data_IF_239748089738
#
_entry.id   IF_239748089738
#
_cell.length_a   1.000
_cell.length_b   1.000
_cell.length_c   1.000
_cell.angle_alpha   90.00
_cell.angle_beta   90.00
_cell.angle_gamma   90.00
#
_symmetry.space_group_name_H-M   'P 1'
#
loop_
_entity.id
_entity.type
_entity.pdbx_description
1 polymer ?
#
# COMPACT_ATOMS: atom_id res chain seq x y z
N UNK A 1 -3.10 -8.95 -1.85
CA UNK A 1 -2.80 -9.99 -1.17
C UNK A 1 -4.03 -10.35 -0.36
N UNK A 2 -4.60 -9.21 -0.06
CA UNK A 2 -6.15 -9.24 0.87
C UNK A 2 -7.52 -9.75 -0.13
N UNK A 3 -7.31 -9.05 -1.28
CA UNK A 3 -8.54 -9.15 -1.97
C UNK A 3 -8.50 -10.23 -2.87
N UNK A 4 -7.33 -11.20 -2.81
CA UNK A 4 -6.72 -12.17 -3.83
C UNK A 4 -5.91 -12.79 -3.29
N UNK A 5 -6.72 -13.77 -2.43
CA UNK A 5 -5.56 -14.88 -1.42
C UNK A 5 -6.00 -16.26 -2.11
N UNK A 6 -5.65 -16.79 -3.02
CA UNK A 6 -5.86 -18.27 -3.66
C UNK A 6 -6.96 -17.50 -4.16
N UNK A 7 -7.72 -18.65 -3.26
CA UNK A 7 -9.66 -18.77 -3.74
C UNK A 7 -10.31 -17.84 -2.96
N UNK A 8 -9.93 -17.19 -1.75
CA UNK A 8 -10.43 -16.98 -0.99
C UNK A 8 -9.90 -14.99 -1.05
N UNK A 9 -10.88 -14.22 -0.78
CA UNK A 9 -11.13 -12.59 -0.46
C UNK A 9 -11.11 -12.61 1.26
N UNK A 10 -10.69 -11.39 1.97
CA UNK A 10 -10.77 -11.22 3.02
C UNK A 10 -12.07 -10.32 3.32
N UNK A 11 -13.10 -10.97 3.42
CA UNK A 11 -14.10 -10.46 3.70
C UNK A 11 -14.59 -8.80 4.33
N UNK A 12 -14.04 -8.41 5.33
CA UNK A 12 -13.50 -7.24 5.78
C UNK A 12 -13.00 -5.84 4.97
N UNK A 13 -11.84 -6.67 4.38
CA UNK A 13 -10.60 -5.98 3.32
C UNK A 13 -11.68 -5.52 2.19
N UNK A 14 -12.62 -6.26 2.16
CA UNK A 14 -13.64 -6.34 0.37
C UNK A 14 -15.02 -5.31 0.81
N UNK A 15 -15.64 -5.44 2.02
CA UNK A 15 -16.22 -4.34 2.41
C UNK A 15 -15.64 -3.01 2.27
N UNK A 16 -14.03 -2.83 2.68
CA UNK A 16 -13.45 -2.01 2.65
C UNK A 16 -13.31 -1.26 1.54
N UNK A 17 -12.68 -1.67 0.46
CA UNK A 17 -12.32 -1.66 -0.78
C UNK A 17 -13.79 -1.86 -1.83
N UNK A 18 -15.09 -1.72 -1.47
CA UNK A 18 -16.28 -1.06 -1.87
C UNK A 18 -16.85 -0.34 -1.72
N UNK A 19 -15.98 0.42 -0.76
CA UNK A 19 -16.82 1.47 -0.22
C UNK A 19 -15.87 2.72 -0.53
N UNK A 20 -14.20 2.74 -0.60
CA UNK A 20 -13.32 3.17 -0.50
C UNK A 20 -13.37 3.54 -2.31
N UNK A 21 -12.92 5.08 -2.59
CA UNK A 21 -12.54 5.73 -3.69
C UNK A 21 -11.05 6.29 -3.49
N UNK A 22 -10.03 5.81 -4.66
CA UNK A 22 -8.64 6.60 -4.62
C UNK A 22 -8.87 7.86 -5.71
N UNK A 23 -8.46 8.83 -5.10
CA UNK A 23 -8.36 10.27 -6.05
C UNK A 23 -6.91 10.47 -6.13
N UNK A 24 -6.33 10.06 -7.35
CA UNK A 24 -4.99 10.34 -8.09
C UNK A 24 -4.82 11.69 -7.37
N UNK A 25 -3.56 12.39 -7.28
CA UNK A 25 -3.44 13.25 -7.04
C UNK A 25 -1.84 13.67 -8.02
N UNK A 26 -2.10 14.13 -8.87
CA UNK A 26 -0.80 14.77 -10.17
C UNK A 26 0.16 14.70 -9.41
N UNK A 27 1.43 14.23 -10.15
CA UNK A 27 2.67 14.85 -10.21
C UNK A 27 3.50 15.14 -11.10
N UNK A 28 3.28 16.88 -11.45
CA UNK A 28 3.78 17.43 -12.65
C UNK A 28 5.17 17.38 -12.87
N UNK A 29 5.49 17.54 -12.35
CA UNK A 29 7.39 17.17 -12.30
C UNK A 29 7.88 16.52 -10.92
N UNK A 30 8.83 15.65 -10.98
CA UNK A 30 9.55 15.03 -9.69
C UNK A 30 10.13 15.87 -8.96
N UNK A 31 9.70 15.45 -7.94
CA UNK A 31 10.43 16.05 -6.72
C UNK A 31 11.73 15.13 -6.51
N UNK A 32 12.50 16.65 -5.67
CA UNK A 32 13.99 16.31 -5.67
C UNK A 32 14.74 14.49 -5.40
N UNK A 33 14.04 14.04 -4.57
CA UNK A 33 14.17 12.61 -4.14
C UNK A 33 13.44 11.83 -4.64
N UNK A 34 12.49 11.51 -5.50
CA UNK A 34 11.77 10.84 -6.36
C UNK A 34 12.65 9.73 -7.57
N UNK A 35 11.96 8.78 -7.21
CA UNK A 35 12.60 7.75 -8.17
C UNK A 35 11.49 6.93 -8.92
N UNK A 36 10.34 7.16 -8.57
CA UNK A 36 9.20 6.22 -9.14
C UNK A 36 9.76 5.55 -10.73
N UNK A 37 10.09 6.56 -11.25
CA UNK A 37 10.41 6.14 -12.83
C UNK A 37 11.16 4.58 -12.60
N UNK A 38 12.21 4.94 -11.79
CA UNK A 38 13.20 3.37 -11.79
C UNK A 38 12.86 2.56 -11.59
N UNK A 39 11.35 2.47 -10.50
CA UNK A 39 10.80 1.32 -10.40
C UNK A 39 9.55 1.29 -11.27
N UNK A 40 9.38 2.02 -11.78
CA UNK A 40 8.04 1.37 -12.52
C UNK A 40 6.67 1.60 -12.00
N UNK A 41 7.22 2.54 -11.12
CA UNK A 41 5.67 2.29 -10.36
C UNK A 41 4.96 3.74 -10.28
N UNK A 42 5.36 5.13 -11.90
CA UNK A 42 5.04 6.28 -12.00
C UNK A 42 3.76 6.17 -12.61
N UNK A 43 3.03 5.36 -12.87
CA UNK A 43 1.92 5.37 -13.71
C UNK A 43 0.76 4.25 -13.15
N UNK A 44 -0.45 5.17 -13.23
CA UNK A 44 -1.73 3.96 -12.58
C UNK A 44 -3.02 4.49 -14.01
N UNK A 45 -3.71 3.87 -13.84
CA UNK A 45 -5.04 3.96 -14.32
C UNK A 45 -6.16 3.42 -13.09
N UNK A 46 -5.74 2.65 -12.48
CA UNK A 46 -6.83 2.56 -10.86
C UNK A 46 -7.04 3.81 -10.53
N UNK A 47 -7.68 4.50 -10.77
CA UNK A 47 -8.45 5.65 -9.95
C UNK A 47 -9.72 5.57 -10.18
N UNK A 48 -10.63 7.06 -9.28
CA UNK A 48 -11.62 6.82 -9.24
C UNK A 48 -11.86 8.54 -9.80
N UNK A 49 -11.20 9.43 -9.53
CA UNK A 49 -10.69 10.37 -10.28
C UNK A 49 -9.75 11.27 -10.29
N UNK A 50 -8.83 11.63 -10.42
CA UNK A 50 -7.93 12.07 -10.51
C UNK A 50 -7.73 14.28 -10.53
N UNK A 51 -6.97 14.76 -9.58
CA UNK A 51 -6.96 16.20 -9.87
C UNK A 51 -5.36 16.87 -9.92
N UNK A 52 -5.11 18.34 -10.17
CA UNK A 52 -4.07 18.56 -10.31
C UNK A 52 -4.05 20.14 -9.45
N UNK A 53 -3.14 20.42 -8.40
CA UNK A 53 -3.79 21.89 -7.67
C UNK A 53 -2.78 23.01 -8.32
N UNK A 54 -3.52 23.84 -8.28
CA UNK A 54 -2.53 25.59 -8.44
C UNK A 54 -3.08 26.11 -7.90
N UNK A 55 -2.61 27.51 -7.67
CA UNK A 55 -3.35 29.03 -6.36
C UNK A 55 -4.74 29.18 -7.50
N UNK A 56 -5.39 28.80 -8.75
CA UNK A 56 -6.45 28.93 -8.86
C UNK A 56 -7.33 28.16 -8.80
N UNK A 57 -7.02 27.04 -8.17
CA UNK A 57 -7.97 26.17 -7.83
C UNK A 57 -7.32 24.66 -8.28
N UNK A 58 -8.09 24.02 -8.35
CA UNK A 58 -7.78 22.47 -8.85
C UNK A 58 -8.62 21.90 -10.53
N UNK A 59 -8.52 21.30 -10.89
CA UNK A 59 -8.43 20.55 -11.97
C UNK A 59 -8.58 19.13 -11.65
N UNK A 60 -9.79 18.83 -12.16
CA UNK A 60 -10.49 17.57 -11.83
C UNK A 60 -10.64 16.17 -12.89
N UNK A 61 -10.75 14.98 -13.47
CA UNK A 61 -11.04 14.06 -13.99
C UNK A 61 -11.35 13.18 -13.51
N UNK A 62 -13.01 12.88 -13.81
CA UNK A 62 -13.64 12.11 -12.86
C UNK A 62 -13.73 10.96 -13.66
N UNK A 63 -13.76 9.67 -13.04
CA UNK A 63 -14.38 8.18 -13.50
C UNK A 63 -14.80 7.62 -13.02
N UNK A 64 -15.67 8.13 -12.03
CA UNK A 64 -16.80 7.51 -11.04
C UNK A 64 -17.69 7.99 -10.84
N UNK A 65 -18.78 7.71 -11.02
CA UNK A 65 -20.26 8.69 -10.78
C UNK A 65 -20.60 9.06 -9.56
N UNK A 66 -20.12 8.16 -8.31
CA UNK A 66 -20.40 8.53 -6.91
C UNK A 66 -20.06 10.39 -6.98
N UNK A 67 -18.75 10.07 -7.54
CA UNK A 67 -17.80 11.47 -7.28
C UNK A 67 -18.29 12.55 -8.31
N UNK A 68 -18.68 12.31 -9.37
CA UNK A 68 -19.50 12.87 -10.32
C UNK A 68 -20.75 14.09 -9.51
N UNK A 69 -21.56 13.11 -9.03
CA UNK A 69 -22.73 13.12 -8.27
C UNK A 69 -22.33 14.61 -7.17
N UNK A 70 -21.14 13.91 -6.58
CA UNK A 70 -20.76 14.62 -5.51
C UNK A 70 -20.14 16.13 -5.46
N UNK A 71 -19.34 16.47 -6.84
CA UNK A 71 -19.12 17.45 -7.24
C UNK A 71 -19.86 17.85 -8.42
N UNK A 72 -20.96 17.73 -8.33
CA UNK A 72 -21.74 17.83 -9.56
C UNK A 72 -22.36 19.78 -9.17
N UNK A 73 -22.12 20.76 -9.79
CA UNK A 73 -22.43 21.92 -10.06
C UNK A 73 -20.64 22.68 -9.11
N UNK A 74 -19.91 22.17 -8.97
CA UNK A 74 -18.66 23.02 -8.22
C UNK A 74 -17.99 23.16 -9.23
N UNK A 75 -17.43 24.36 -9.88
CA UNK A 75 -16.34 24.36 -11.14
C UNK A 75 -16.95 24.90 -12.29
N UNK A 76 -16.33 24.68 -13.34
CA UNK A 76 -16.82 24.49 -14.91
C UNK A 76 -16.15 23.97 -15.12
N UNK A 77 -16.59 23.26 -16.56
CA UNK A 77 -15.83 22.70 -17.88
C UNK A 77 -14.96 22.94 -18.04
N UNK A 78 -13.29 22.20 -18.02
CA UNK A 78 -12.11 21.95 -18.48
C UNK A 78 -11.14 20.86 -19.27
N UNK A 79 -10.84 21.04 -20.50
CA UNK A 79 -10.19 20.37 -20.64
C UNK A 79 -8.79 19.75 -19.87
N UNK A 80 -8.72 18.58 -18.74
CA UNK A 80 -7.66 18.10 -17.97
C UNK A 80 -7.86 16.52 -18.42
N UNK A 81 -6.04 15.76 -18.63
CA UNK A 81 -6.11 14.97 -19.23
C UNK A 81 -4.79 14.62 -17.63
N UNK A 82 -4.69 13.85 -16.73
CA UNK A 82 -3.61 13.67 -15.84
C UNK A 82 -2.34 13.47 -16.44
N UNK A 83 -1.53 13.48 -16.34
CA UNK A 83 0.07 13.85 -17.17
C UNK A 83 0.76 12.55 -15.95
N UNK A 84 1.72 11.93 -16.22
CA UNK A 84 2.64 11.27 -15.11
C UNK A 84 4.13 11.41 -15.53
N UNK A 85 4.69 11.77 -14.59
CA UNK A 85 6.29 12.11 -14.29
C UNK A 85 7.31 11.12 -15.73
N UNK A 86 7.70 11.07 -17.00
CA UNK A 86 8.18 9.94 -17.57
C UNK A 86 9.89 9.82 -17.07
N UNK A 87 10.71 10.71 -16.33
CA UNK A 87 11.69 11.03 -15.76
C UNK A 87 12.19 11.75 -14.44
N UNK A 88 12.66 11.18 -13.32
CA UNK A 88 13.09 11.64 -11.81
C UNK A 88 14.68 12.35 -12.13
N UNK A 89 14.86 13.18 -10.93
CA UNK A 89 16.13 13.09 -10.87
C UNK A 89 16.87 12.66 -10.49
N UNK A 90 16.56 11.62 -9.49
CA UNK A 90 17.42 10.61 -8.85
C UNK A 90 17.12 9.74 -9.82
N UNK A 91 17.68 8.65 -10.29
CA UNK A 91 18.07 7.12 -10.76
C UNK A 91 18.59 6.21 -10.17
N UNK A 92 17.82 5.57 -9.76
CA UNK A 92 18.06 4.13 -8.96
C UNK A 92 18.22 2.84 -9.41
N UNK A 93 19.31 1.99 -9.42
CA UNK A 93 19.30 0.65 -10.10
C UNK A 93 19.00 0.16 -9.21
N UNK A 94 17.68 -0.96 -9.44
CA UNK A 94 17.20 -1.86 -9.32
C UNK A 94 17.77 -3.31 -8.97
N UNK A 95 17.82 -4.05 -8.26
CA UNK A 95 18.28 -5.05 -8.16
C UNK A 95 17.86 -5.91 -9.38
N UNK A 96 16.59 -5.94 -9.96
CA UNK A 96 15.98 -6.52 -11.10
C UNK A 96 16.28 -5.82 -12.53
N UNK A 97 17.17 -4.86 -12.23
CA UNK A 97 17.99 -3.85 -13.70
C UNK A 97 18.96 -4.62 -13.56
N UNK A 98 20.05 -5.13 -13.01
CA UNK A 98 21.47 -5.57 -12.99
C UNK A 98 22.02 -7.03 -12.84
N UNK A 99 20.91 -7.50 -11.74
CA UNK A 99 20.77 -8.60 -11.76
C UNK A 99 20.30 -10.02 -12.57
N UNK A 100 21.22 -11.16 -13.09
CA UNK A 100 20.27 -12.23 -14.03
C UNK A 100 19.23 -12.87 -13.22
N UNK A 101 19.49 -12.72 -11.65
CA UNK A 101 18.85 -13.29 -10.67
C UNK A 101 18.82 -12.74 -9.69
N UNK A 102 17.31 -11.68 -9.59
CA UNK A 102 17.21 -10.74 -8.51
C UNK A 102 16.71 -11.30 -7.08
N UNK A 103 16.49 -12.53 -6.91
CA UNK A 103 16.24 -13.51 -6.46
C UNK A 103 17.19 -13.78 -5.07
N UNK A 104 18.40 -13.82 -6.15
CA UNK A 104 19.24 -13.97 -4.78
C UNK A 104 20.39 -13.27 -4.38
N UNK A 105 19.71 -11.67 -4.73
CA UNK A 105 19.91 -10.33 -3.84
C UNK A 105 19.20 -9.92 -2.97
N UNK A 106 17.58 -10.34 -2.82
CA UNK A 106 16.88 -10.62 -2.07
C UNK A 106 16.95 -11.94 -1.04
N UNK A 107 17.54 -12.64 -1.47
CA UNK A 107 18.02 -13.72 -0.45
C UNK A 107 19.42 -13.37 0.30
N UNK A 108 20.33 -12.42 -0.21
CA UNK A 108 21.78 -12.20 0.61
C UNK A 108 20.64 -10.94 1.39
N UNK A 109 19.90 -10.01 1.24
CA UNK A 109 19.50 -8.89 2.23
C UNK A 109 18.71 -9.52 3.24
N UNK A 110 17.65 -10.42 3.03
CA UNK A 110 16.60 -11.06 4.09
C UNK A 110 17.76 -12.41 4.97
N UNK A 111 18.64 -12.75 4.70
CA UNK A 111 19.59 -13.57 5.31
C UNK A 111 20.77 -12.98 6.04
N UNK A 112 21.17 -11.83 5.60
CA UNK A 112 21.84 -11.12 6.10
C UNK A 112 22.08 -10.93 7.87
N UNK A 113 23.58 -11.02 8.62
CA UNK A 113 23.40 -10.90 9.80
C UNK A 113 23.26 -10.01 10.52
N UNK A 114 22.59 -8.98 9.99
CA UNK A 114 22.47 -7.81 10.83
C UNK A 114 21.13 -7.95 11.75
N UNK A 115 20.27 -9.25 10.94
CA UNK A 115 18.96 -9.24 11.42
C UNK A 115 19.01 -9.76 12.42
N UNK A 116 20.17 -11.01 12.40
CA UNK A 116 20.27 -11.78 14.33
C UNK A 116 20.31 -10.62 15.13
N UNK A 117 21.39 -9.32 15.06
CA UNK A 117 21.61 -8.18 15.70
C UNK A 117 20.29 -7.45 16.17
N UNK A 118 19.38 -7.13 15.44
CA UNK A 118 18.18 -7.00 15.16
C UNK A 118 16.80 -7.80 16.12
N UNK A 119 17.04 -8.97 15.97
CA UNK A 119 15.70 -10.42 16.74
C UNK A 119 16.04 -10.09 18.00
N UNK A 120 17.97 -10.43 18.03
CA UNK A 120 18.41 -10.30 19.68
C UNK A 120 17.85 -9.37 21.07
N UNK A 121 17.44 -8.65 19.98
CA UNK A 121 16.64 -6.93 20.94
C UNK A 121 15.58 -6.78 20.79
N UNK A 122 14.81 -7.80 20.27
CA UNK A 122 13.14 -7.69 20.06
C UNK A 122 12.37 -8.08 21.09
N UNK A 123 11.92 -6.97 21.54
CA UNK A 123 10.70 -7.37 22.79
C UNK A 123 9.44 -7.34 22.38
N UNK A 124 9.00 -7.68 21.03
CA UNK A 124 7.28 -8.09 20.31
C UNK A 124 6.71 -6.99 20.57
N UNK A 125 7.35 -5.45 20.31
CA UNK A 125 6.48 -4.09 20.54
C UNK A 125 5.94 -3.85 19.08
N UNK A 126 6.27 -4.68 18.31
CA UNK A 126 5.37 -4.23 16.59
C UNK A 126 6.02 -2.69 16.25
N UNK A 127 6.99 -2.33 16.96
CA UNK A 127 7.21 -0.97 15.71
C UNK A 127 7.95 -0.98 14.78
N UNK A 128 8.54 -1.95 14.44
CA UNK A 128 9.24 -2.33 13.28
C UNK A 128 8.21 -2.35 12.21
N UNK A 129 6.77 -2.89 12.11
CA UNK A 129 6.00 -3.14 11.33
C UNK A 129 5.05 -1.93 10.80
N UNK A 130 5.65 -0.07 11.64
CA UNK A 130 5.30 0.92 11.57
C UNK A 130 6.10 1.20 10.50
N UNK A 131 7.48 0.80 10.20
CA UNK A 131 8.86 1.46 9.83
C UNK A 131 8.45 0.69 8.41
N UNK A 132 8.43 -0.21 8.28
CA UNK A 132 8.39 -0.96 6.79
C UNK A 132 7.03 -1.53 6.45
N UNK A 133 6.94 -1.58 5.53
CA UNK A 133 5.06 -1.57 4.58
C UNK A 133 5.18 -2.96 4.02
N UNK A 134 6.42 -3.52 3.93
CA UNK A 134 6.67 -5.30 3.66
C UNK A 134 6.48 -6.03 4.99
N UNK A 135 6.71 -5.50 6.29
CA UNK A 135 6.56 -6.42 7.14
C UNK A 135 5.41 -7.15 7.47
N UNK A 136 4.72 -7.82 7.31
CA UNK A 136 3.76 -8.71 7.86
C UNK A 136 3.81 -9.69 9.17
N UNK A 137 4.94 -9.14 10.00
CA UNK A 137 4.83 -10.02 11.00
C UNK A 137 4.26 -9.99 12.11
N UNK A 138 3.19 -10.08 11.93
CA UNK A 138 1.65 -9.88 12.34
C UNK A 138 0.44 -10.88 11.86
N UNK A 139 0.07 -11.69 12.87
CA UNK A 139 -0.88 -12.91 12.39
C UNK A 139 -1.91 -12.22 12.87
N UNK A 140 -3.14 -12.30 12.36
CA UNK A 140 -4.76 -12.05 12.66
C UNK A 140 -5.45 -13.50 12.46
N UNK A 141 -6.15 -13.66 14.07
CA UNK A 141 -6.88 -14.83 13.33
C UNK A 141 -8.20 -14.36 13.96
N UNK A 142 -9.26 -15.03 13.77
CA UNK A 142 -10.87 -15.12 13.86
C UNK A 142 -11.38 -16.25 14.88
N UNK A 143 -11.57 -15.98 16.30
CA UNK A 143 -11.80 -16.15 17.03
C UNK A 143 -13.50 -16.54 16.76
N UNK A 144 -14.10 -17.50 16.46
CA UNK A 144 -15.32 -18.01 16.96
C UNK A 144 -15.98 -18.09 18.13
N UNK A 145 -16.70 -17.55 19.20
CA UNK A 145 -16.89 -17.95 19.89
C UNK A 145 -18.68 -19.10 20.00
N UNK A 146 -18.43 -19.85 21.24
CA UNK A 146 -19.41 -20.43 20.82
C UNK A 146 -20.64 -20.29 21.33
N UNK A 147 -20.94 -18.80 21.74
CA UNK A 147 -22.72 -18.37 22.23
C UNK A 147 -22.60 -17.60 20.98
N UNK A 148 -22.47 -17.53 19.81
CA UNK A 148 -22.63 -17.11 18.57
C UNK A 148 -21.71 -17.00 17.47
N UNK A 149 -21.71 -18.47 16.18
CA UNK A 149 -21.04 -18.64 15.12
C UNK A 149 -21.07 -18.07 14.16
N UNK A 150 -21.59 -17.06 14.03
CA UNK A 150 -22.07 -16.27 13.32
C UNK A 150 -21.28 -14.72 13.21
N UNK A 151 -20.98 -14.20 14.18
CA UNK A 151 -19.56 -13.44 14.49
C UNK A 151 -18.64 -13.79 15.53
N UNK A 152 -17.70 -13.78 14.66
CA UNK A 152 -16.08 -13.72 15.04
C UNK A 152 -15.73 -12.24 15.31
N UNK A 153 -14.80 -12.23 16.04
CA UNK A 153 -14.15 -10.59 16.45
C UNK A 153 -13.07 -10.77 16.15
N UNK A 154 -12.06 -10.09 15.37
CA UNK A 154 -10.64 -9.92 15.08
C UNK A 154 -9.92 -9.10 16.29
N UNK A 155 -9.11 -9.92 17.21
CA UNK A 155 -8.67 -9.23 18.45
C UNK A 155 -7.48 -8.92 18.13
N UNK A 156 -7.18 -7.60 18.76
CA UNK A 156 -5.85 -7.19 18.34
C UNK A 156 -4.66 -8.10 18.81
N UNK A 157 -3.54 -7.64 18.36
CA UNK A 157 -2.50 -9.07 18.69
C UNK A 157 -2.11 -8.46 20.15
N UNK A 158 -2.32 -9.18 20.48
CA UNK A 158 -1.88 -8.91 22.39
C UNK A 158 -1.51 -10.94 22.27
N UNK A 159 0.09 -10.30 22.17
CA UNK A 159 1.37 -11.34 22.43
C UNK A 159 0.85 -12.28 23.40
N UNK A 160 0.41 -13.54 23.25
CA UNK A 160 0.48 -14.68 24.13
C UNK A 160 1.72 -15.12 24.44
N UNK A 161 2.03 -14.72 25.58
CA UNK A 161 3.35 -15.21 26.46
C UNK A 161 3.05 -16.77 26.25
N UNK A 162 3.49 -17.63 26.32
CA UNK A 162 3.51 -18.80 26.17
C UNK A 162 4.99 -19.54 25.43
N UNK A 163 5.62 -19.38 26.64
CA UNK A 163 6.93 -20.05 27.08
C UNK A 163 6.38 -21.58 28.18
N UNK A 164 6.33 -22.48 27.44
CA UNK A 164 6.63 -23.71 27.99
C UNK A 164 6.79 -24.78 26.58
N UNK A 165 7.71 -25.50 26.20
CA UNK A 165 8.55 -26.45 26.84
C UNK A 165 8.71 -27.81 26.42
N UNK A 166 9.43 -28.05 26.03
CA UNK A 166 10.12 -29.26 24.90
C UNK A 166 9.50 -29.37 23.18
#
# INVERSE_FOLDING_TARGET
MYLSNGNNSDYSYQLLREHIRFVLIECEESFENCFCVSMGTNKTDCYSAAMRFSDEGALVSIRDPFIEAAIQGLGQEADYTPSFVSKNRETVVTPDSVCRDPQKIRDILTRHPLWDAYDSRCISCGRCTTGCPTCTCYSVFDVAYDENPQRGETPSPVGKLHGAGL
#
